data_IF_961845367821
#
_entry.id   IF_961845367821
#
_cell.length_a   1.000
_cell.length_b   1.000
_cell.length_c   1.000
_cell.angle_alpha   90.00
_cell.angle_beta   90.00
_cell.angle_gamma   90.00
#
_symmetry.space_group_name_H-M   'P 1'
#
loop_
_entity.id
_entity.type
_entity.pdbx_description
1 polymer ?
#
# COMPACT_ATOMS: atom_id res chain seq x y z
N UNK A 1 8.08 -12.72 8.30
CA UNK A 1 7.16 -12.29 9.26
C UNK A 1 6.11 -11.96 8.36
N UNK A 2 4.63 -12.70 8.57
CA UNK A 2 3.77 -12.26 7.49
C UNK A 2 2.50 -11.53 8.12
N UNK A 3 1.88 -10.64 7.33
CA UNK A 3 1.53 -9.10 8.02
C UNK A 3 -0.04 -9.29 7.36
N UNK A 4 -1.41 -10.06 7.53
CA UNK A 4 -2.02 -9.32 6.62
C UNK A 4 -3.87 -8.81 7.51
N UNK A 5 -4.59 -8.17 6.04
CA UNK A 5 -5.66 -7.49 6.67
C UNK A 5 -5.34 -6.38 8.32
N UNK A 6 -4.76 -5.52 7.67
CA UNK A 6 -4.16 -5.07 9.32
C UNK A 6 -4.15 -3.43 9.02
N UNK A 7 -4.28 -2.58 9.74
CA UNK A 7 -4.06 -1.41 9.80
C UNK A 7 -3.38 -0.81 10.89
N UNK A 8 -1.90 0.01 10.27
CA UNK A 8 -1.12 0.68 10.75
C UNK A 8 -1.30 1.73 10.61
N UNK A 9 -1.73 2.95 11.75
CA UNK A 9 -1.55 4.25 11.85
C UNK A 9 -1.87 5.56 12.43
N UNK A 10 -1.40 6.39 12.35
CA UNK A 10 -1.62 7.24 13.84
C UNK A 10 0.06 7.08 14.54
N UNK A 11 0.41 6.00 13.99
CA UNK A 11 2.02 5.64 15.16
C UNK A 11 2.86 6.91 14.42
N UNK A 12 3.97 7.23 15.30
CA UNK A 12 5.43 8.03 15.19
C UNK A 12 6.54 7.66 16.02
N UNK A 13 7.17 7.76 15.17
CA UNK A 13 9.23 7.23 15.36
C UNK A 13 9.82 8.51 15.45
N UNK A 14 10.62 8.51 16.76
CA UNK A 14 11.52 9.49 16.59
C UNK A 14 13.19 9.47 15.46
N UNK A 15 12.79 8.05 15.06
CA UNK A 15 13.79 7.25 13.92
C UNK A 15 13.08 7.29 12.73
N UNK A 16 13.25 5.87 12.05
CA UNK A 16 12.71 5.43 11.06
C UNK A 16 11.56 4.15 11.40
N UNK A 17 10.91 4.37 10.19
CA UNK A 17 9.79 3.32 10.59
C UNK A 17 8.64 3.59 10.83
N UNK A 18 8.01 4.96 11.02
CA UNK A 18 6.68 5.29 11.60
C UNK A 18 5.42 4.17 11.86
N UNK A 19 5.63 3.62 10.83
CA UNK A 19 4.57 2.95 10.64
C UNK A 19 4.86 1.01 10.95
N UNK A 20 6.04 1.24 9.82
CA UNK A 20 6.08 -0.65 9.96
C UNK A 20 8.25 -0.29 9.63
N UNK A 21 8.84 -0.92 10.63
CA UNK A 21 10.15 -0.97 10.46
C UNK A 21 10.99 -2.70 10.17
N UNK A 22 11.02 -2.65 8.89
CA UNK A 22 11.52 -4.22 8.66
C UNK A 22 13.60 -4.55 8.40
N UNK A 23 13.71 -5.47 9.57
CA UNK A 23 14.97 -5.88 9.73
C UNK A 23 15.20 -7.26 8.92
N UNK A 24 14.06 -8.20 8.67
CA UNK A 24 14.71 -9.69 7.88
C UNK A 24 13.46 -9.93 6.98
N UNK A 25 13.09 -11.04 6.77
CA UNK A 25 12.24 -11.32 5.05
C UNK A 25 10.27 -10.81 5.54
N UNK A 26 9.92 -10.21 5.44
CA UNK A 26 7.97 -9.57 5.51
C UNK A 26 7.00 -9.93 3.87
N UNK A 27 6.25 -10.72 4.74
CA UNK A 27 5.30 -10.71 3.58
C UNK A 27 3.77 -9.82 4.32
N UNK A 28 3.60 -8.86 3.56
CA UNK A 28 2.34 -7.83 3.78
C UNK A 28 1.12 -8.13 2.43
N UNK A 29 0.29 -8.48 3.12
CA UNK A 29 -0.77 -8.56 1.70
C UNK A 29 -2.18 -8.12 2.61
N UNK A 30 -2.58 -6.97 1.91
CA UNK A 30 -4.28 -6.33 2.51
C UNK A 30 -4.15 -5.79 3.38
N UNK A 31 -3.04 -5.19 3.53
CA UNK A 31 -3.20 -4.14 4.83
C UNK A 31 -3.28 -2.75 4.35
N UNK A 32 -3.50 -2.14 5.30
CA UNK A 32 -3.34 -0.35 5.29
C UNK A 32 -2.49 0.36 5.87
N UNK A 33 -1.14 1.03 5.55
CA UNK A 33 -0.37 1.95 6.46
C UNK A 33 -0.54 3.28 6.09
N UNK A 34 -1.16 3.67 7.30
CA UNK A 34 -1.86 5.38 6.92
C UNK A 34 -1.42 6.28 8.10
N UNK A 35 -0.83 7.85 7.77
CA UNK A 35 -0.99 8.77 8.99
C UNK A 35 -0.76 8.27 10.05
N UNK A 36 0.77 7.59 9.16
CA UNK A 36 2.43 7.55 10.05
C UNK A 36 3.01 8.65 10.19
N UNK A 37 3.69 8.62 11.03
CA UNK A 37 5.32 10.12 11.45
C UNK A 37 6.47 9.14 11.86
N UNK A 38 7.52 9.80 11.49
CA UNK A 38 8.94 10.38 11.43
C UNK A 38 9.92 11.13 11.60
N UNK A 39 10.46 11.20 12.59
CA UNK A 39 11.51 12.89 12.76
C UNK A 39 12.41 12.86 11.53
N UNK A 40 12.69 11.15 11.11
CA UNK A 40 13.84 10.95 10.13
C UNK A 40 13.24 10.29 8.94
N UNK A 41 13.69 9.66 8.25
CA UNK A 41 13.48 8.84 7.18
C UNK A 41 12.43 7.88 7.98
N UNK A 42 11.44 7.48 6.35
CA UNK A 42 9.96 6.57 6.49
C UNK A 42 9.11 6.71 7.47
N UNK A 43 8.02 7.22 7.29
CA UNK A 43 7.05 7.16 7.89
C UNK A 43 5.67 6.15 7.91
N UNK A 44 5.75 5.72 6.44
CA UNK A 44 5.27 4.38 6.35
C UNK A 44 5.66 3.13 6.28
N UNK A 45 6.84 2.81 5.77
CA UNK A 45 7.93 1.30 5.72
C UNK A 45 8.90 1.69 5.55
N UNK A 46 9.57 1.48 6.30
CA UNK A 46 11.02 1.35 6.52
C UNK A 46 12.04 0.09 5.75
N UNK A 47 12.70 -0.20 5.27
CA UNK A 47 13.25 -2.11 4.59
C UNK A 47 14.73 -1.16 4.80
N UNK A 48 15.48 -2.01 5.67
CA UNK A 48 16.66 -2.40 6.16
C UNK A 48 17.90 -3.31 5.08
N UNK A 49 19.08 -2.91 5.21
CA UNK A 49 19.87 -3.12 4.07
C UNK A 49 20.16 -4.64 3.99
N UNK A 50 19.48 -5.31 4.56
CA UNK A 50 19.80 -6.98 4.40
C UNK A 50 18.42 -7.45 4.26
N UNK A 51 17.62 -6.88 4.54
CA UNK A 51 15.78 -6.98 4.42
C UNK A 51 15.24 -7.08 3.34
N UNK A 52 14.05 -8.55 3.46
CA UNK A 52 13.49 -8.35 1.98
C UNK A 52 12.22 -8.46 2.30
N UNK A 53 10.74 -7.42 1.20
CA UNK A 53 9.88 -7.35 1.91
C UNK A 53 8.75 -7.35 0.50
N UNK A 54 7.90 -8.16 0.94
CA UNK A 54 6.82 -8.11 -0.46
C UNK A 54 5.63 -7.57 -0.14
N UNK A 55 5.57 -7.03 -0.78
CA UNK A 55 3.84 -6.06 -0.73
C UNK A 55 2.61 -6.58 -1.61
N UNK A 56 1.68 -7.06 -1.27
CA UNK A 56 0.71 -7.21 -2.60
C UNK A 56 -0.68 -6.29 -2.27
N UNK A 57 -1.40 -5.67 -2.76
CA UNK A 57 -2.93 -5.29 -2.33
C UNK A 57 -2.92 -4.08 -0.92
N UNK A 58 -1.71 -3.48 -0.82
CA UNK A 58 -1.08 -2.57 0.22
C UNK A 58 -2.16 -0.82 -0.56
N UNK A 59 -2.30 -0.20 0.87
CA UNK A 59 -2.35 1.16 0.59
C UNK A 59 -1.50 1.69 1.64
N UNK A 60 -0.87 2.60 1.23
CA UNK A 60 0.45 3.30 1.82
C UNK A 60 0.45 4.84 1.37
N UNK A 61 0.03 5.58 2.42
CA UNK A 61 -0.71 6.72 2.32
C UNK A 61 -1.07 7.50 3.36
N UNK A 62 -0.72 8.87 3.52
CA UNK A 62 -0.36 10.09 4.00
C UNK A 62 0.31 10.04 5.20
N UNK A 63 1.20 8.93 4.52
CA UNK A 63 2.33 9.12 5.67
C UNK A 63 3.48 10.57 5.60
N UNK A 64 4.28 10.63 7.03
CA UNK A 64 5.13 12.13 6.66
C UNK A 64 6.16 11.58 7.08
N UNK A 65 7.70 11.54 6.37
CA UNK A 65 8.89 12.00 6.87
C UNK A 65 9.64 13.37 7.26
N UNK A 66 10.37 13.70 8.00
CA UNK A 66 10.97 15.02 8.46
C UNK A 66 9.78 15.58 9.08
N UNK A 67 8.89 15.19 10.18
CA UNK A 67 7.64 15.49 10.74
C UNK A 67 8.56 16.37 11.85
N UNK A 68 9.53 16.62 12.53
CA UNK A 68 10.46 17.45 12.63
C UNK A 68 10.93 19.05 11.93
N UNK A 69 11.00 18.76 10.63
CA UNK A 69 11.03 19.62 9.81
C UNK A 69 12.60 20.22 10.10
N UNK A 70 13.49 19.44 10.23
CA UNK A 70 14.66 19.62 10.20
C UNK A 70 15.50 19.49 8.71
N UNK A 71 15.02 19.09 8.08
CA UNK A 71 15.31 19.05 6.71
C UNK A 71 16.11 17.73 6.35
N UNK A 72 16.16 16.60 6.63
CA UNK A 72 16.70 15.45 7.44
C UNK A 72 15.72 14.00 7.37
N UNK A 73 15.85 13.30 5.94
CA UNK A 73 14.70 12.32 6.34
C UNK A 73 14.75 12.11 4.75
N UNK A 74 13.60 11.08 4.07
CA UNK A 74 13.26 10.55 2.71
C UNK A 74 12.24 9.35 3.23
N UNK A 75 11.93 9.70 2.10
CA UNK A 75 10.99 8.16 1.88
C UNK A 75 9.09 8.09 2.72
N UNK A 76 8.79 9.43 2.19
CA UNK A 76 7.19 9.13 3.38
C UNK A 76 6.85 8.21 3.39
N UNK A 77 6.15 7.67 2.46
CA UNK A 77 5.95 6.16 2.27
C UNK A 77 6.79 4.87 2.38
N UNK A 78 7.91 5.01 1.48
CA UNK A 78 8.86 4.01 1.47
C UNK A 78 9.98 4.19 1.50
N UNK A 79 10.80 3.98 2.36
CA UNK A 79 12.60 3.83 2.04
C UNK A 79 13.20 2.89 1.69
N UNK A 80 14.11 2.58 0.90
CA UNK A 80 15.15 0.91 0.94
C UNK A 80 16.01 1.62 1.09
N UNK A 81 16.90 1.22 2.47
CA UNK A 81 18.21 1.44 2.31
C UNK A 81 19.20 0.73 1.89
N UNK A 82 19.25 -0.42 1.19
CA UNK A 82 19.71 -1.17 0.78
C UNK A 82 19.04 -2.70 0.30
N UNK A 83 18.22 -3.12 1.12
CA UNK A 83 17.22 -4.49 0.77
C UNK A 83 16.46 -4.74 -0.35
N UNK A 84 15.80 -5.85 -0.10
CA UNK A 84 14.81 -5.71 -1.51
C UNK A 84 13.61 -5.78 -0.88
N UNK A 85 13.08 -4.71 -2.27
CA UNK A 85 11.25 -4.64 -2.18
C UNK A 85 10.92 -4.94 -3.56
N UNK A 86 9.64 -6.01 -3.25
CA UNK A 86 8.50 -6.18 -4.66
C UNK A 86 7.49 -5.88 -4.07
N UNK A 87 6.87 -4.87 -4.73
CA UNK A 87 5.19 -4.68 -5.04
C UNK A 87 4.38 -4.91 -5.80
N UNK A 88 3.46 -5.13 -5.29
CA UNK A 88 2.06 -5.32 -6.09
C UNK A 88 1.06 -4.90 -6.07
N UNK A 89 0.30 -4.58 -7.25
CA UNK A 89 -0.95 -4.38 -6.61
C UNK A 89 -1.41 -3.32 -5.70
N UNK A 90 -0.44 -2.43 -5.25
CA UNK A 90 0.01 -1.40 -4.07
C UNK A 90 -0.50 0.31 -4.29
N UNK A 91 -0.96 0.48 -3.55
CA UNK A 91 -1.12 2.07 -3.96
C UNK A 91 0.10 2.71 -2.80
N UNK A 92 1.01 3.42 -3.59
CA UNK A 92 1.27 4.33 -2.62
C UNK A 92 1.53 5.67 -3.21
N UNK A 93 0.63 6.77 -2.43
CA UNK A 93 0.60 7.79 -2.96
C UNK A 93 0.01 8.88 -1.57
N UNK A 94 0.05 9.99 -2.00
CA UNK A 94 -0.15 11.18 -1.02
C UNK A 94 0.78 11.10 0.37
N UNK A 95 1.79 10.61 0.05
CA UNK A 95 2.35 10.80 1.74
C UNK A 95 3.43 12.16 1.31
N UNK A 96 4.39 12.53 2.45
CA UNK A 96 4.91 13.71 2.27
C UNK A 96 6.23 13.71 2.65
N UNK A 97 7.07 14.42 2.26
CA UNK A 97 8.48 14.28 2.92
C UNK A 97 9.34 16.00 2.83
N UNK A 98 9.71 16.63 3.77
CA UNK A 98 9.03 17.83 4.08
C UNK A 98 10.59 18.74 3.88
N UNK A 99 11.50 17.37 3.44
CA UNK A 99 13.11 18.32 2.94
C UNK A 99 13.16 18.69 1.43
N UNK A 100 14.29 19.53 0.70
CA UNK A 100 14.67 20.34 0.34
C UNK A 100 14.36 19.61 -1.40
N UNK A 101 14.34 18.21 -1.21
CA UNK A 101 14.50 17.15 -2.23
C UNK A 101 13.74 15.86 -1.79
N UNK A 102 12.42 16.39 -2.14
CA UNK A 102 11.08 15.83 -1.94
C UNK A 102 11.32 14.16 -2.31
N UNK A 103 11.36 13.13 -1.57
CA UNK A 103 11.02 11.50 -1.98
C UNK A 103 9.78 11.24 -1.07
N UNK A 104 8.69 12.20 -1.50
CA UNK A 104 7.53 11.51 -0.31
C UNK A 104 6.35 10.34 -0.68
N UNK A 105 6.60 9.42 -1.73
CA UNK A 105 5.49 8.41 -2.27
C UNK A 105 7.23 7.09 -1.99
N UNK A 106 8.15 7.17 -2.79
CA UNK A 106 9.26 6.35 -1.95
C UNK A 106 10.55 6.81 -2.10
N UNK A 107 11.89 6.29 -1.70
CA UNK A 107 13.17 6.58 -1.78
C UNK A 107 13.92 4.76 -1.96
N UNK A 108 14.63 5.37 -2.87
CA UNK A 108 15.61 4.06 -2.65
C UNK A 108 15.20 3.05 -4.33
N UNK A 109 15.36 1.61 -4.62
CA UNK A 109 15.34 0.81 -5.65
C UNK A 109 14.18 -0.24 -5.12
N UNK A 110 12.82 -0.27 -5.92
CA UNK A 110 12.10 -1.24 -5.74
C UNK A 110 12.80 -2.51 -7.07
N UNK A 111 12.79 -3.62 -6.21
CA UNK A 111 13.66 -4.66 -7.26
C UNK A 111 12.25 -4.91 -8.26
N UNK A 112 11.24 -5.68 -8.11
CA UNK A 112 10.13 -5.46 -8.85
C UNK A 112 8.78 -4.71 -8.73
N UNK A 113 8.37 -4.29 -9.90
CA UNK A 113 7.11 -2.98 -9.54
C UNK A 113 6.65 -3.58 -10.59
N UNK A 114 4.95 -3.87 -10.51
CA UNK A 114 4.57 -4.83 -10.93
C UNK A 114 2.60 -4.25 -11.19
N UNK A 115 1.55 -3.39 -11.62
CA UNK A 115 0.26 -3.05 -11.05
C UNK A 115 0.38 -2.08 -10.23
N UNK A 116 0.87 -1.21 -9.65
CA UNK A 116 1.01 -0.51 -8.63
C UNK A 116 0.38 1.30 -8.86
N UNK A 117 -0.71 1.72 -8.15
CA UNK A 117 -0.24 2.98 -8.74
C UNK A 117 0.52 3.38 -7.10
N UNK A 118 1.67 4.70 -8.15
CA UNK A 118 2.64 5.37 -7.14
C UNK A 118 2.47 6.55 -7.61
N UNK A 119 1.85 7.97 -6.70
CA UNK A 119 1.55 8.98 -7.47
C UNK A 119 2.69 9.54 -7.72
N UNK A 120 3.81 10.06 -6.71
CA UNK A 120 5.01 10.52 -7.14
C UNK A 120 6.41 9.30 -7.09
N UNK A 121 6.82 9.44 -8.14
CA UNK A 121 8.31 8.09 -8.27
C UNK A 121 9.20 9.00 -8.04
N UNK A 122 9.65 10.50 -7.70
CA UNK A 122 10.58 11.11 -7.23
C UNK A 122 11.61 9.98 -5.95
N UNK A 123 12.72 10.07 -5.93
CA UNK A 123 13.50 9.18 -5.11
C UNK A 123 13.44 7.45 -5.54
N UNK A 124 12.38 7.09 -5.85
CA UNK A 124 12.13 5.74 -6.06
C UNK A 124 12.71 5.28 -7.65
N UNK A 125 13.81 4.16 -7.59
CA UNK A 125 14.20 3.74 -8.82
C UNK A 125 13.07 2.27 -9.39
N UNK A 126 12.03 2.17 -10.39
CA UNK A 126 11.57 1.21 -10.30
C UNK A 126 12.18 0.25 -11.49
N UNK A 127 12.31 -0.65 -11.25
CA UNK A 127 12.84 -2.39 -11.61
C UNK A 127 11.83 -3.36 -11.90
N UNK A 128 12.84 -4.18 -12.47
CA UNK A 128 11.82 -5.63 -12.67
C UNK A 128 10.21 -5.07 -14.20
N UNK A 129 10.36 -4.60 -14.80
CA UNK A 129 9.77 -4.27 -15.78
C UNK A 129 8.16 -3.67 -15.21
N UNK A 130 8.12 -2.33 -14.98
CA UNK A 130 6.98 -1.66 -14.42
C UNK A 130 5.48 -1.94 -14.82
N UNK A 131 5.47 -2.98 -15.42
CA UNK A 131 3.86 -2.83 -16.12
C UNK A 131 2.90 -2.74 -15.40
N UNK A 132 2.14 -2.04 -15.90
CA UNK A 132 0.79 -2.02 -15.60
C UNK A 132 0.49 -1.38 -14.38
N UNK A 133 1.86 -0.44 -14.23
CA UNK A 133 1.80 0.58 -12.91
C UNK A 133 1.15 1.90 -13.48
N UNK A 134 0.52 2.78 -12.26
CA UNK A 134 -0.44 3.81 -12.69
C UNK A 134 0.75 4.82 -12.18
N UNK A 135 1.35 5.62 -12.51
CA UNK A 135 2.15 6.52 -11.67
C UNK A 135 1.95 8.04 -12.37
N UNK A 136 1.91 8.80 -11.38
CA UNK A 136 1.78 10.48 -11.56
C UNK A 136 0.22 10.75 -11.28
N UNK A 137 -0.47 10.04 -10.99
CA UNK A 137 -2.26 10.09 -10.69
C UNK A 137 -2.60 10.23 -9.74
N UNK A 138 -3.56 10.90 -8.94
CA UNK A 138 -3.75 11.04 -7.77
C UNK A 138 -4.98 9.71 -7.53
N UNK A 139 -4.76 8.39 -6.09
CA UNK A 139 -5.65 7.44 -6.26
C UNK A 139 -7.08 7.84 -5.99
N UNK A 140 -7.12 8.94 -5.53
CA UNK A 140 -8.60 9.37 -5.79
C UNK A 140 -9.14 8.66 -4.48
N UNK A 141 -9.28 8.36 -2.90
CA UNK A 141 -9.41 7.78 -2.34
C UNK A 141 -10.29 8.42 -1.10
N UNK A 142 -11.41 7.70 -0.61
CA UNK A 142 -12.16 8.23 1.05
C UNK A 142 -11.13 8.31 2.07
N UNK A 143 -11.33 8.72 3.32
CA UNK A 143 -10.75 8.70 4.43
C UNK A 143 -10.58 7.51 4.95
N UNK A 144 -9.26 7.88 5.70
CA UNK A 144 -9.23 6.17 6.93
C UNK A 144 -10.61 5.48 7.59
N UNK A 145 -11.47 4.87 7.50
CA UNK A 145 -12.75 4.93 8.20
C UNK A 145 -12.51 2.98 7.79
N UNK A 146 -13.75 2.81 8.56
CA UNK A 146 -14.24 1.41 8.83
C UNK A 146 -14.83 1.41 7.75
N UNK A 147 -15.00 0.55 6.48
CA UNK A 147 -15.40 0.37 5.39
C UNK A 147 -16.30 -1.19 5.23
N UNK A 148 -16.45 -1.96 6.33
CA UNK A 148 -17.15 -2.99 6.52
C UNK A 148 -16.34 -4.00 7.05
N UNK A 149 -15.18 -3.66 7.39
CA UNK A 149 -14.38 -5.28 7.44
C UNK A 149 -13.96 -4.71 9.21
N UNK A 150 -12.72 -5.89 9.72
CA UNK A 150 -12.37 -5.93 11.15
C UNK A 150 -11.07 -4.94 11.22
N UNK A 151 -11.26 -4.13 10.01
CA UNK A 151 -9.84 -2.55 10.50
C UNK A 151 -10.47 -1.70 10.01
N UNK A 152 -9.32 -0.51 9.38
CA UNK A 152 -10.01 0.43 8.85
C UNK A 152 -9.00 0.65 7.54
N UNK A 153 -9.98 1.03 6.05
CA UNK A 153 -9.26 1.32 4.86
C UNK A 153 -9.30 2.26 4.31
N UNK A 154 -9.07 2.55 3.34
CA UNK A 154 -9.40 3.64 2.52
C UNK A 154 -10.13 3.29 1.36
N UNK A 155 -11.57 3.50 1.08
CA UNK A 155 -12.41 3.33 0.23
C UNK A 155 -11.98 4.06 -1.24
N UNK A 156 -12.30 3.03 -2.32
CA UNK A 156 -11.90 3.92 -3.53
C UNK A 156 -13.25 4.66 -4.03
N UNK A 157 -12.65 6.07 -4.58
CA UNK A 157 -13.82 6.68 -4.72
C UNK A 157 -14.26 6.45 -6.27
N UNK A 158 -15.23 7.14 -6.91
CA UNK A 158 -15.77 6.57 -8.12
C UNK A 158 -14.96 7.08 -9.21
N UNK A 159 -14.34 6.67 -10.28
CA UNK A 159 -13.49 7.01 -11.32
C UNK A 159 -11.62 7.31 -10.42
N UNK A 160 -11.84 6.23 -9.47
CA UNK A 160 -9.96 5.87 -9.10
C UNK A 160 -9.26 5.79 -10.28
N UNK A 161 -8.66 5.71 -10.82
CA UNK A 161 -7.36 5.29 -11.14
C UNK A 161 -6.75 3.83 -10.79
N UNK A 162 -6.80 3.30 -9.92
CA UNK A 162 -6.95 1.89 -9.29
C UNK A 162 -7.98 0.83 -9.28
N UNK A 163 -8.97 1.57 -9.89
CA UNK A 163 -10.39 0.92 -10.16
C UNK A 163 -9.94 -0.35 -11.52
N UNK A 164 -10.16 -1.90 -10.98
CA UNK A 164 -9.79 -2.79 -12.24
C UNK A 164 -8.32 -2.51 -13.12
N UNK A 165 -7.53 -1.88 -12.22
CA UNK A 165 -5.87 -1.71 -12.43
C UNK A 165 -5.33 -2.72 -12.39
N UNK A 166 -5.31 -3.37 -11.01
CA UNK A 166 -4.63 -4.66 -10.19
C UNK A 166 -4.16 -5.55 -11.94
N UNK A 167 -3.43 -6.54 -10.80
CA UNK A 167 -3.59 -8.24 -12.15
C UNK A 167 -4.78 -8.76 -11.76
N UNK A 168 -4.79 -9.66 -13.02
CA UNK A 168 -5.42 -10.78 -13.31
C UNK A 168 -6.23 -11.63 -12.08
N UNK A 169 -7.10 -11.84 -11.71
CA UNK A 169 -7.36 -13.29 -11.05
C UNK A 169 -6.82 -14.47 -10.98
N UNK A 170 -5.64 -14.93 -10.40
CA UNK A 170 -5.02 -16.31 -10.69
C UNK A 170 -5.53 -17.08 -9.12
N UNK A 171 -6.38 -17.25 -9.17
CA UNK A 171 -6.68 -18.38 -8.10
C UNK A 171 -6.28 -17.46 -6.48
N UNK A 172 -6.48 -16.38 -6.53
CA UNK A 172 -5.70 -15.54 -5.11
C UNK A 172 -4.46 -15.88 -4.52
N UNK A 173 -3.75 -16.16 -5.53
CA UNK A 173 -1.80 -16.43 -5.30
C UNK A 173 -1.75 -15.33 -4.91
N UNK A 174 -0.59 -14.90 -3.68
CA UNK A 174 0.19 -13.50 -3.48
C UNK A 174 0.99 -13.66 -4.90
N UNK A 175 1.38 -12.03 -5.01
CA UNK A 175 1.60 -11.26 -6.32
C UNK A 175 0.57 -11.25 -7.54
N UNK A 176 -0.45 -11.75 -7.32
CA UNK A 176 -1.59 -11.40 -8.34
C UNK A 176 -2.56 -10.92 -7.50
N UNK A 177 -3.88 -10.77 -7.84
CA UNK A 177 -5.13 -10.97 -7.39
C UNK A 177 -5.33 -11.78 -6.13
N UNK A 178 -5.29 -11.33 -4.81
CA UNK A 178 -6.03 -12.11 -3.92
C UNK A 178 -7.23 -12.65 -3.52
N UNK A 179 -7.53 -13.67 -2.65
CA UNK A 179 -9.16 -13.93 -3.28
C UNK A 179 -9.70 -12.77 -2.45
N UNK A 180 -9.12 -12.31 -1.57
CA UNK A 180 -10.09 -11.29 -0.53
C UNK A 180 -9.20 -10.10 -0.43
N UNK A 181 -10.23 -9.02 0.02
CA UNK A 181 -9.62 -7.83 0.72
C UNK A 181 -9.09 -7.51 1.49
N UNK A 182 -8.89 -6.51 2.44
CA UNK A 182 -8.55 -6.37 3.82
C UNK A 182 -10.10 -6.38 4.72
N UNK A 183 -10.78 -6.46 4.41
CA UNK A 183 -12.22 -6.72 4.89
C UNK A 183 -12.75 -8.08 4.80
N UNK A 184 -12.13 -8.81 4.30
CA UNK A 184 -12.40 -9.81 3.53
C UNK A 184 -13.30 -10.71 2.86
N UNK A 185 -13.79 -9.29 1.75
CA UNK A 185 -14.83 -9.55 1.29
C UNK A 185 -13.73 -9.91 -0.20
N UNK A 186 -14.66 -10.96 -1.18
CA UNK A 186 -14.01 -11.62 -2.19
C UNK A 186 -13.58 -10.25 -3.19
N UNK A 187 -12.32 -10.63 -3.63
CA UNK A 187 -11.73 -10.16 -5.19
C UNK A 187 -12.39 -10.45 -6.35
N UNK A 188 -12.71 -9.57 -7.60
CA UNK A 188 -13.55 -9.95 -8.34
C UNK A 188 -13.01 -11.35 -9.14
N UNK A 189 -14.12 -12.33 -8.89
CA UNK A 189 -13.77 -13.83 -9.37
C UNK A 189 -13.83 -13.58 -10.79
N UNK A 190 -12.51 -13.75 -11.59
CA UNK A 190 -12.63 -13.59 -13.22
C UNK A 190 -12.28 -12.41 -13.75
N UNK A 191 -11.97 -11.26 -13.12
CA UNK A 191 -12.06 -10.02 -13.67
C UNK A 191 -10.71 -9.54 -13.29
N UNK A 192 -10.17 -8.35 -12.95
CA UNK A 192 -8.71 -7.88 -12.44
C UNK A 192 -9.40 -7.22 -11.11
N UNK A 193 -8.64 -7.30 -9.85
CA UNK A 193 -8.95 -6.51 -8.57
C UNK A 193 -8.72 -5.53 -8.95
N UNK A 194 -9.17 -4.57 -8.26
CA UNK A 194 -8.30 -2.97 -7.65
C UNK A 194 -7.14 -2.98 -7.35
N UNK A 195 -6.52 -1.97 -7.42
CA UNK A 195 -5.41 -1.64 -6.66
C UNK A 195 -5.32 -1.40 -5.30
N UNK A 196 -4.95 -1.58 -4.24
CA UNK A 196 -4.69 -1.30 -2.90
C UNK A 196 -5.26 -2.29 -2.10
N UNK A 197 -5.65 -2.04 -0.85
CA UNK A 197 -5.88 -2.93 0.75
C UNK A 197 -7.79 -3.17 0.19
N UNK A 198 -8.75 -2.04 -0.79
CA UNK A 198 -9.62 -2.43 -1.00
C UNK A 198 -9.92 -2.65 -2.06
N UNK A 199 -11.37 -3.61 -2.18
CA UNK A 199 -11.60 -3.90 -3.37
C UNK A 199 -13.62 -3.22 -3.79
N UNK A 200 -13.80 -2.58 -4.38
CA UNK A 200 -15.04 -1.64 -5.17
C UNK A 200 -15.80 -3.25 -5.38
N UNK A 201 -17.17 -2.55 -5.05
CA UNK A 201 -18.22 -3.79 -5.87
C UNK A 201 -18.35 -5.17 -5.30
N UNK A 202 -17.13 -5.82 -4.18
CA UNK A 202 -17.35 -7.05 -3.14
C UNK A 202 -18.42 -6.38 -2.41
N UNK A 203 -19.43 -7.06 -2.88
CA UNK A 203 -20.77 -7.08 -1.88
C UNK A 203 -20.66 -8.32 -1.27
N UNK A 204 -21.06 -8.25 0.36
CA UNK A 204 -21.85 -9.10 0.84
C UNK A 204 -22.81 -10.26 0.74
N UNK A 205 -22.43 -11.30 -0.01
CA UNK A 205 -23.61 -12.18 -0.33
C UNK A 205 -24.64 -12.46 0.94
N UNK A 206 -25.46 -11.53 1.06
CA UNK A 206 -26.74 -12.11 2.06
C UNK A 206 -27.21 -13.40 1.09
N UNK A 207 -27.40 -14.22 1.66
CA UNK A 207 -27.74 -15.41 1.60
C UNK A 207 -29.24 -15.67 2.34
N UNK A 208 -30.09 -14.70 1.37
CA UNK A 208 -31.65 -14.82 2.39
C UNK A 208 -32.48 -16.05 2.03
N UNK A 209 -32.63 -16.73 3.15
CA UNK A 209 -32.94 -18.63 2.92
C UNK A 209 -34.71 -17.96 2.27
N UNK A 210 -34.76 -18.14 1.16
CA UNK A 210 -35.97 -18.44 0.24
C UNK A 210 -36.95 -19.01 1.17
N UNK A 211 -37.71 -18.85 1.73
CA UNK A 211 -38.85 -18.60 2.41
C UNK A 211 -40.15 -19.38 0.99
N UNK A 212 -39.78 -20.43 0.69
CA UNK A 212 -40.90 -20.85 -0.22
C UNK A 212 -42.04 -21.00 0.80
N UNK A 213 -43.58 -20.40 0.67
CA UNK A 213 -44.99 -20.75 1.18
C UNK A 213 -45.39 -21.61 0.19
#
# INVERSE_FOLDING_TARGET
MTISGSTFSGNRSKGVGGGLSNAGTTLLSNDTISGNYADESDAGLYNSSTSVASLNNLTIVNNRADYDVNGVGQGGGIFIEAGTVNIYNTIIAQNTDSVLVQHPDCDGSVATSTYNLIQNTSGCTLQGSPIGNVTGQSPQIGPLTNNGGSTRTHALLPNSPALNAGRLYANGAFNNCEATDQRNLPRAPGGRCDIGAYESGAAIQLFLPIVVR
#
